data_IF_098853271155
#
_entry.id   IF_098853271155
#
_cell.length_a   1.000
_cell.length_b   1.000
_cell.length_c   1.000
_cell.angle_alpha   90.00
_cell.angle_beta   90.00
_cell.angle_gamma   90.00
#
_symmetry.space_group_name_H-M   'P 1'
#
loop_
_entity.id
_entity.type
_entity.pdbx_description
1 polymer ?
#
# COMPACT_ATOMS: atom_id res chain seq x y z
N UNK A 1 14.44 -45.29 -2.99
CA UNK A 1 13.23 -45.13 -4.25
C UNK A 1 13.54 -43.47 -3.30
N UNK A 2 14.05 -42.69 -4.57
CA UNK A 2 14.65 -41.27 -3.94
C UNK A 2 13.02 -40.15 -3.82
N UNK A 3 12.46 -40.12 -2.60
CA UNK A 3 11.58 -38.79 -3.07
C UNK A 3 11.84 -37.97 -3.03
N UNK A 4 11.80 -37.07 -4.38
CA UNK A 4 12.10 -35.99 -5.22
C UNK A 4 10.31 -34.74 -3.78
N UNK A 5 11.19 -34.41 -3.51
CA UNK A 5 10.54 -33.58 -2.68
C UNK A 5 10.22 -32.12 -3.39
N UNK A 6 9.24 -31.67 -3.86
CA UNK A 6 9.17 -30.77 -5.26
C UNK A 6 9.92 -29.51 -4.58
N UNK A 7 10.75 -28.77 -5.49
CA UNK A 7 11.07 -27.52 -4.70
C UNK A 7 10.37 -26.61 -4.19
N UNK A 8 10.45 -25.92 -3.09
CA UNK A 8 9.50 -24.56 -2.76
C UNK A 8 9.91 -23.70 -4.02
N UNK A 9 9.14 -23.14 -4.32
CA UNK A 9 8.51 -21.96 -5.72
C UNK A 9 9.52 -21.45 -5.79
N UNK A 10 10.58 -21.50 -7.29
CA UNK A 10 11.26 -20.87 -8.00
C UNK A 10 11.35 -18.88 -7.10
N UNK A 11 12.18 -18.62 -6.25
CA UNK A 11 12.87 -17.50 -6.15
C UNK A 11 12.63 -16.52 -6.55
N UNK A 12 11.96 -15.02 -6.60
CA UNK A 12 11.65 -14.10 -6.98
C UNK A 12 12.70 -13.64 -8.04
N UNK A 13 13.35 -13.46 -9.23
CA UNK A 13 13.78 -12.21 -9.97
C UNK A 13 13.50 -10.74 -9.30
N UNK A 14 14.08 -10.03 -10.83
CA UNK A 14 13.67 -8.99 -10.60
C UNK A 14 12.30 -8.56 -10.57
N UNK A 15 11.25 -8.08 -9.58
CA UNK A 15 10.10 -7.52 -9.68
C UNK A 15 9.75 -6.39 -10.64
N UNK A 16 8.96 -6.50 -11.89
CA UNK A 16 9.11 -5.29 -12.58
C UNK A 16 7.57 -4.71 -11.86
N UNK A 17 7.34 -3.19 -12.34
CA UNK A 17 6.26 -2.63 -11.83
C UNK A 17 4.95 -3.22 -12.65
N UNK A 18 4.04 -3.37 -11.54
CA UNK A 18 2.33 -3.70 -12.01
C UNK A 18 2.41 -3.17 -13.36
N UNK A 19 1.86 -4.23 -14.58
CA UNK A 19 0.87 -3.93 -15.20
C UNK A 19 -0.50 -4.08 -14.27
N UNK A 20 -0.49 -2.35 -14.77
CA UNK A 20 -2.08 -1.56 -13.97
C UNK A 20 -2.71 -1.20 -15.00
N UNK A 21 -4.02 -1.65 -14.90
CA UNK A 21 -5.08 -1.72 -16.79
C UNK A 21 -6.31 -1.12 -15.23
N UNK A 22 -6.78 -0.23 -16.58
CA UNK A 22 -8.54 0.42 -16.37
C UNK A 22 -9.14 -0.85 -15.98
N UNK A 23 -10.07 -0.52 -14.75
CA UNK A 23 -10.82 -1.45 -14.36
C UNK A 23 -10.51 -2.76 -13.28
N UNK A 24 -9.12 -2.70 -13.13
CA UNK A 24 -8.73 -3.28 -12.20
C UNK A 24 -9.02 -2.56 -10.50
N UNK A 25 -9.38 -3.71 -9.48
CA UNK A 25 -10.07 -3.54 -8.64
C UNK A 25 -9.39 -4.35 -7.19
N UNK A 26 -9.38 -3.72 -5.76
CA UNK A 26 -9.06 -4.41 -4.96
C UNK A 26 -9.87 -3.89 -4.01
N UNK A 27 -10.33 -4.71 -2.96
CA UNK A 27 -11.36 -4.93 -1.79
C UNK A 27 -10.32 -5.08 -0.05
N UNK A 28 -9.69 -3.73 0.47
CA UNK A 28 -9.24 -4.45 1.49
C UNK A 28 -9.56 -4.58 2.54
N UNK A 29 -9.23 -5.05 3.53
CA UNK A 29 -10.32 -4.78 5.10
C UNK A 29 -9.36 -4.31 6.26
N UNK A 30 -9.34 -3.20 6.69
CA UNK A 30 -8.25 -2.53 7.83
C UNK A 30 -9.03 -2.99 9.02
N UNK A 31 -7.95 -3.47 9.88
CA UNK A 31 -8.34 -3.71 11.45
C UNK A 31 -7.48 -3.20 12.74
N UNK A 32 -8.04 -2.58 13.68
CA UNK A 32 -6.83 -2.54 14.83
C UNK A 32 -6.25 -3.46 15.13
N UNK A 33 -4.86 -4.34 15.73
CA UNK A 33 -4.55 -5.25 16.47
C UNK A 33 -4.44 -5.16 17.91
N UNK A 34 -4.67 -4.07 18.40
CA UNK A 34 -4.23 -4.20 19.79
C UNK A 34 -5.64 -3.53 20.51
N UNK A 35 -6.93 -3.62 19.83
CA UNK A 35 -7.90 -3.88 20.28
C UNK A 35 -8.37 -5.06 20.49
N UNK A 36 -7.78 -6.01 21.33
CA UNK A 36 -8.59 -6.96 21.97
C UNK A 36 -9.99 -7.51 21.98
N UNK A 37 -10.97 -5.99 21.89
CA UNK A 37 -12.42 -6.38 21.88
C UNK A 37 -13.03 -6.73 20.59
N UNK A 38 -13.62 -7.99 20.30
CA UNK A 38 -14.01 -8.43 19.15
C UNK A 38 -15.12 -7.48 18.18
N UNK A 39 -14.82 -6.13 18.59
CA UNK A 39 -16.05 -5.65 18.00
C UNK A 39 -15.34 -4.87 16.64
N UNK A 40 -14.50 -4.69 16.80
CA UNK A 40 -13.94 -3.75 15.74
C UNK A 40 -14.32 -4.61 14.48
N UNK A 41 -15.13 -3.85 13.65
CA UNK A 41 -16.05 -4.32 12.10
C UNK A 41 -14.47 -4.31 11.28
N UNK A 42 -14.07 -3.64 11.35
CA UNK A 42 -12.54 -3.19 10.16
C UNK A 42 -13.38 -2.05 9.77
N UNK A 43 -12.29 -0.97 8.94
CA UNK A 43 -12.40 -0.59 7.71
C UNK A 43 -12.65 -0.64 6.32
N UNK A 44 -13.54 -0.87 5.96
CA UNK A 44 -13.49 -1.93 4.36
C UNK A 44 -12.94 -0.60 3.47
N UNK A 45 -12.10 -0.73 2.95
CA UNK A 45 -11.07 0.18 1.32
C UNK A 45 -11.19 -0.39 -0.03
N UNK A 46 -12.24 0.24 -0.65
CA UNK A 46 -12.49 -0.49 -2.17
C UNK A 46 -11.19 0.38 -2.95
N UNK A 47 -10.72 0.09 -3.92
CA UNK A 47 -10.12 0.84 -4.64
C UNK A 47 -9.57 0.47 -6.12
N UNK A 48 -10.43 1.14 -7.32
CA UNK A 48 -10.18 0.74 -8.42
C UNK A 48 -9.42 1.53 -9.57
N UNK A 49 -8.80 1.44 -10.82
CA UNK A 49 -8.41 2.07 -11.39
C UNK A 49 -9.26 2.27 -12.34
N UNK A 50 -9.46 3.64 -12.65
CA UNK A 50 -10.66 4.46 -13.24
C UNK A 50 -10.19 4.81 -14.68
N UNK A 51 -9.00 5.41 -14.61
CA UNK A 51 -7.99 6.05 -15.79
C UNK A 51 -6.58 5.85 -15.95
N UNK A 52 -6.14 6.06 -17.06
CA UNK A 52 -4.69 6.00 -17.64
C UNK A 52 -4.61 7.34 -18.01
N UNK A 53 -4.17 8.07 -17.53
CA UNK A 53 -3.77 9.64 -17.59
C UNK A 53 -2.54 9.78 -18.72
N UNK A 54 -2.89 11.44 -19.28
CA UNK A 54 -1.32 11.86 -19.87
C UNK A 54 0.01 11.14 -18.89
N UNK A 55 1.20 10.82 -20.10
CA UNK A 55 2.39 10.63 -19.45
C UNK A 55 2.46 9.52 -18.75
N UNK A 56 1.80 8.42 -18.69
CA UNK A 56 1.65 7.25 -17.88
C UNK A 56 1.28 7.53 -16.41
N UNK A 57 0.46 8.90 -15.99
CA UNK A 57 0.07 8.77 -14.83
C UNK A 57 -1.41 7.78 -14.41
N UNK A 58 -1.67 7.04 -13.06
CA UNK A 58 -2.86 6.65 -12.95
C UNK A 58 -3.84 6.93 -12.29
N UNK A 59 -5.05 7.36 -12.79
CA UNK A 59 -6.23 7.37 -11.52
C UNK A 59 -6.69 5.98 -11.23
N UNK A 60 -6.66 6.17 -9.75
CA UNK A 60 -7.57 5.22 -8.89
C UNK A 60 -8.31 5.80 -7.92
N UNK A 61 -9.67 5.79 -7.71
CA UNK A 61 -10.63 5.98 -6.69
C UNK A 61 -10.59 5.39 -5.58
N UNK A 62 -10.29 5.73 -4.50
CA UNK A 62 -10.52 5.20 -3.08
C UNK A 62 -11.90 5.26 -2.41
N UNK A 63 -12.60 4.50 -2.50
CA UNK A 63 -13.98 4.54 -1.04
C UNK A 63 -13.19 3.74 -0.11
N UNK A 64 -13.48 4.62 1.49
CA UNK A 64 -13.11 4.56 2.71
C UNK A 64 -14.31 4.17 3.49
N UNK A 65 -15.04 2.66 3.25
CA UNK A 65 -16.12 2.33 4.29
C UNK A 65 -17.50 2.19 3.37
N UNK A 66 -18.47 1.20 3.82
CA UNK A 66 -19.16 0.75 2.82
C UNK A 66 -20.28 1.66 2.92
N UNK A 67 -20.66 2.63 3.47
CA UNK A 67 -21.75 3.47 3.66
C UNK A 67 -22.26 3.79 2.15
N UNK A 68 -23.52 3.90 1.77
CA UNK A 68 -23.81 4.13 0.75
C UNK A 68 -23.67 6.06 0.14
N UNK A 69 -23.77 6.32 0.80
CA UNK A 69 -22.90 8.46 0.84
C UNK A 69 -21.65 8.31 1.05
N UNK A 70 -21.01 7.60 1.42
CA UNK A 70 -19.32 7.27 1.72
C UNK A 70 -18.54 8.01 0.17
N UNK A 71 -17.98 8.94 -0.32
CA UNK A 71 -17.08 9.04 -1.70
C UNK A 71 -16.52 8.48 -2.27
N UNK A 72 -16.47 8.46 -3.31
CA UNK A 72 -14.77 7.99 -4.18
C UNK A 72 -13.79 9.07 -3.87
N UNK A 73 -12.74 8.84 -3.06
CA UNK A 73 -11.81 9.86 -3.29
C UNK A 73 -10.80 9.52 -4.53
N UNK A 74 -10.16 10.32 -4.73
CA UNK A 74 -9.17 10.33 -6.43
C UNK A 74 -7.58 10.27 -5.35
N UNK A 75 -7.05 8.92 -5.95
CA UNK A 75 -5.54 9.28 -5.84
C UNK A 75 -4.87 9.18 -7.16
N UNK A 76 -3.66 10.14 -7.57
CA UNK A 76 -3.12 10.10 -8.85
C UNK A 76 -1.87 9.39 -8.49
N UNK A 77 -1.79 8.27 -9.27
CA UNK A 77 0.17 7.33 -9.04
C UNK A 77 0.76 8.27 -9.81
N UNK A 78 1.96 7.84 -10.39
CA UNK A 78 2.78 7.93 -11.58
C UNK A 78 3.23 6.65 -12.46
N UNK A 79 3.66 7.31 -13.27
CA UNK A 79 3.97 5.82 -14.39
C UNK A 79 4.71 5.11 -13.26
N UNK A 80 5.67 4.85 -12.87
CA UNK A 80 6.59 4.30 -11.77
C UNK A 80 5.45 3.59 -10.41
N UNK A 81 4.17 4.26 -10.41
CA UNK A 81 2.99 3.65 -9.65
C UNK A 81 3.55 4.06 -8.06
N UNK A 82 4.22 5.48 -8.28
CA UNK A 82 4.31 6.04 -6.87
C UNK A 82 3.56 7.34 -6.65
N UNK A 83 3.12 7.25 -5.26
CA UNK A 83 1.77 8.19 -5.32
C UNK A 83 1.84 9.64 -5.37
N UNK A 84 1.02 10.46 -6.29
CA UNK A 84 1.96 11.64 -6.58
C UNK A 84 0.75 12.29 -5.47
N UNK A 85 -0.75 11.88 -5.43
CA UNK A 85 -1.43 12.97 -4.59
C UNK A 85 -2.71 12.38 -4.64
N UNK A 86 -3.35 11.83 -2.90
CA UNK A 86 -5.01 11.60 -2.86
C UNK A 86 -5.67 12.64 -2.33
N UNK A 87 -6.98 12.53 -2.41
CA UNK A 87 -7.95 13.34 -2.06
C UNK A 87 -7.87 12.41 -0.31
N UNK A 88 -8.32 13.54 0.51
CA UNK A 88 -8.63 13.34 2.06
C UNK A 88 -9.98 13.24 1.65
N UNK A 89 -10.81 14.36 1.23
CA UNK A 89 -12.40 14.64 1.52
C UNK A 89 -12.14 14.70 -0.38
N UNK A 90 -13.38 14.64 -0.79
CA UNK A 90 -13.41 15.15 -2.11
C UNK A 90 -13.05 16.96 -2.91
N UNK A 91 -12.15 16.71 -3.82
CA UNK A 91 -11.54 18.25 -4.51
C UNK A 91 -10.68 18.41 -3.48
N UNK A 92 -9.97 17.95 -2.27
CA UNK A 92 -8.78 18.49 -1.09
C UNK A 92 -8.08 17.41 -1.30
N UNK A 93 -6.83 17.46 -2.03
CA UNK A 93 -5.55 16.99 -2.39
C UNK A 93 -4.61 17.03 -1.18
N UNK A 94 -4.11 15.83 -0.67
CA UNK A 94 -2.89 15.90 -0.05
C UNK A 94 -1.43 15.63 -1.47
N UNK A 95 -1.07 16.42 -1.68
CA UNK A 95 0.24 15.87 -2.86
C UNK A 95 1.73 15.67 -1.97
N UNK A 96 2.54 15.14 -2.62
CA UNK A 96 3.67 14.39 -2.33
C UNK A 96 4.44 15.19 -3.29
N UNK A 97 5.79 15.40 -2.74
CA UNK A 97 6.82 16.22 -4.10
C UNK A 97 8.27 15.90 -3.84
N UNK A 98 9.29 15.03 -4.31
CA UNK A 98 8.88 14.24 -5.00
C UNK A 98 7.89 12.83 -4.47
N UNK A 99 7.14 12.13 -5.51
CA UNK A 99 5.83 11.30 -5.44
C UNK A 99 6.84 10.10 -4.48
N UNK A 100 5.43 10.00 -3.78
CA UNK A 100 5.69 8.94 -2.30
C UNK A 100 5.90 7.91 -2.83
N UNK A 101 7.32 7.48 -2.34
CA UNK A 101 8.38 6.26 -2.74
C UNK A 101 7.92 4.86 -1.98
N UNK A 102 6.79 4.43 -2.54
CA UNK A 102 6.09 3.33 -1.34
C UNK A 102 6.77 2.30 -1.82
N UNK A 103 7.03 1.72 -3.13
CA UNK A 103 7.47 0.69 -3.79
C UNK A 103 8.91 1.44 -4.96
N UNK A 104 9.71 0.74 -5.49
CA UNK A 104 10.83 0.72 -6.51
C UNK A 104 11.27 0.11 -7.34
N UNK A 105 10.72 0.27 -8.31
CA UNK A 105 10.92 -1.40 -9.19
C UNK A 105 11.87 -0.69 -10.45
N UNK A 106 12.33 -1.97 -10.86
CA UNK A 106 12.62 -3.43 -10.31
C UNK A 106 12.70 -3.34 -8.61
N UNK A 107 11.83 -4.30 -8.18
CA UNK A 107 12.64 -4.94 -6.55
C UNK A 107 12.78 -6.59 -6.86
N UNK A 108 13.92 -6.19 -5.70
CA UNK A 108 14.46 -7.78 -5.11
C UNK A 108 14.55 -7.91 -4.01
N UNK A 109 14.54 -8.67 -3.30
CA UNK A 109 15.02 -9.37 -1.84
C UNK A 109 16.23 -8.50 -1.90
N UNK A 110 16.76 -7.47 -0.67
CA UNK A 110 18.01 -7.03 -0.34
C UNK A 110 17.82 -5.78 -0.84
N UNK A 111 17.41 -5.03 -1.50
CA UNK A 111 17.45 -3.79 -2.00
C UNK A 111 16.47 -2.52 -0.90
N UNK A 112 17.44 -1.67 -1.05
CA UNK A 112 16.75 -0.11 0.07
C UNK A 112 16.77 0.32 -0.80
N UNK A 113 15.61 2.01 -0.12
CA UNK A 113 15.94 3.04 -0.57
C UNK A 113 15.77 4.05 0.66
N UNK A 114 16.17 5.32 0.74
CA UNK A 114 15.38 6.42 1.43
C UNK A 114 15.23 7.56 0.65
N UNK A 115 14.32 8.80 1.36
CA UNK A 115 13.84 9.74 0.75
C UNK A 115 13.06 10.09 1.47
N UNK A 116 13.69 11.39 1.58
CA UNK A 116 12.83 13.25 2.21
C UNK A 116 12.10 13.19 0.93
N UNK A 117 10.51 13.27 1.29
CA UNK A 117 9.46 13.99 0.36
C UNK A 117 8.89 15.45 1.41
N UNK A 118 7.97 16.12 0.41
CA UNK A 118 7.22 17.06 0.94
C UNK A 118 5.62 16.75 0.79
N UNK A 119 5.14 16.30 1.83
CA UNK A 119 3.63 16.64 1.90
C UNK A 119 3.14 18.08 1.82
N UNK A 120 2.06 18.35 1.47
CA UNK A 120 1.64 19.54 1.26
C UNK A 120 0.32 19.63 0.59
N UNK A 121 -0.67 20.30 1.28
CA UNK A 121 -2.01 20.75 1.46
C UNK A 121 -2.53 22.28 1.46
N UNK A 122 -2.37 22.57 0.25
CA UNK A 122 -2.29 23.62 0.11
C UNK A 122 -3.67 24.75 0.48
N UNK A 123 -5.01 23.94 1.10
CA UNK A 123 -6.50 24.49 1.51
C UNK A 123 -6.06 24.48 3.06
N UNK A 124 -5.55 23.83 3.61
CA UNK A 124 -4.78 23.73 4.95
C UNK A 124 -3.66 24.45 5.36
N UNK A 125 -2.81 25.06 4.66
CA UNK A 125 -1.19 25.50 4.49
C UNK A 125 -0.41 24.75 5.35
N UNK A 126 -0.34 23.38 4.94
CA UNK A 126 0.01 22.09 5.59
C UNK A 126 1.30 21.76 4.77
N UNK A 127 2.62 21.91 5.09
CA UNK A 127 3.55 21.68 4.33
C UNK A 127 4.49 20.60 5.71
N UNK A 128 4.50 19.97 5.45
CA UNK A 128 5.81 18.64 5.98
C UNK A 128 6.45 18.09 5.52
N UNK A 129 7.36 17.73 6.38
CA UNK A 129 8.85 16.66 5.34
C UNK A 129 8.38 15.21 5.92
N UNK A 130 8.04 14.35 5.22
CA UNK A 130 8.20 12.89 5.24
C UNK A 130 9.79 12.45 5.36
N UNK A 131 10.55 12.05 6.28
CA UNK A 131 11.28 10.90 6.26
C UNK A 131 10.63 8.96 5.48
N UNK A 132 11.33 8.67 4.34
CA UNK A 132 11.15 7.30 3.91
C UNK A 132 12.27 6.74 3.94
N UNK A 133 11.80 5.77 4.43
CA UNK A 133 13.40 4.67 4.70
C UNK A 133 12.25 2.90 4.16
N UNK A 134 12.99 2.44 3.15
CA UNK A 134 12.00 0.78 3.00
C UNK A 134 13.24 -0.19 2.55
N UNK A 135 13.09 -0.92 2.90
CA UNK A 135 13.93 -2.23 2.30
C UNK A 135 13.24 -3.40 2.30
N UNK A 136 13.62 -3.91 1.24
CA UNK A 136 12.73 -5.43 0.68
C UNK A 136 14.01 -6.63 1.60
N UNK A 137 12.99 -7.29 2.48
CA UNK A 137 13.99 -8.08 3.44
C UNK A 137 13.24 -9.54 2.92
N UNK A 138 12.32 -9.92 2.09
CA UNK A 138 12.59 -11.33 1.81
C UNK A 138 11.33 -11.94 1.23
N UNK A 139 11.25 -13.28 0.34
CA UNK A 139 10.12 -13.61 -0.02
C UNK A 139 9.58 -14.51 0.62
N UNK A 140 7.84 -14.38 1.11
CA UNK A 140 7.14 -14.92 2.05
C UNK A 140 6.06 -15.35 1.00
N UNK A 141 5.04 -16.60 1.26
CA UNK A 141 4.00 -16.85 0.73
C UNK A 141 3.04 -16.32 1.72
N UNK A 142 1.87 -15.40 1.29
CA UNK A 142 0.67 -15.31 2.40
C UNK A 142 -0.69 -15.65 2.30
N UNK A 143 -1.26 -16.35 3.09
CA UNK A 143 -2.93 -16.50 2.36
C UNK A 143 -3.74 -15.35 3.09
N UNK A 144 -4.48 -15.01 2.49
CA UNK A 144 -5.67 -13.57 2.65
C UNK A 144 -6.99 -14.24 2.05
N UNK A 145 -8.12 -13.59 2.34
CA UNK A 145 -9.43 -14.45 1.70
C UNK A 145 -9.75 -14.39 0.51
N UNK A 146 -8.71 -13.53 0.05
CA UNK A 146 -8.70 -13.12 -1.86
C UNK A 146 -7.80 -14.40 -2.31
N UNK A 147 -6.86 -15.34 -1.61
CA UNK A 147 -6.51 -16.14 -1.97
C UNK A 147 -4.75 -16.89 -1.43
N UNK A 148 -3.81 -17.01 -1.92
CA UNK A 148 -2.74 -17.23 -1.51
C UNK A 148 -1.64 -16.74 -2.46
N UNK A 149 -0.86 -15.72 -1.74
CA UNK A 149 -0.11 -14.98 -2.70
C UNK A 149 1.66 -15.75 -2.55
N UNK A 150 2.40 -15.49 -3.77
CA UNK A 150 4.15 -15.68 -3.46
C UNK A 150 4.48 -13.96 -3.64
N UNK A 151 4.85 -13.12 -2.12
CA UNK A 151 4.92 -12.00 -2.09
C UNK A 151 6.56 -11.65 -1.95
N UNK A 152 6.38 -10.55 -1.78
CA UNK A 152 8.09 -9.58 -1.35
C UNK A 152 7.72 -9.20 -0.32
N UNK A 153 8.06 -9.38 1.13
CA UNK A 153 8.07 -8.58 2.61
C UNK A 153 9.14 -7.43 2.22
N UNK A 154 8.35 -6.19 2.56
CA UNK A 154 8.91 -4.75 2.43
C UNK A 154 8.91 -4.57 3.97
N UNK A 155 9.88 -3.67 4.66
CA UNK A 155 9.96 -2.98 5.91
C UNK A 155 9.87 -1.71 5.74
N UNK A 156 8.86 -0.86 5.64
CA UNK A 156 8.70 0.74 5.66
C UNK A 156 9.05 1.89 7.07
N UNK A 157 9.55 2.58 6.94
CA UNK A 157 9.31 3.68 7.96
C UNK A 157 9.89 5.03 7.51
N UNK A 158 8.39 5.35 8.31
CA UNK A 158 8.22 6.71 7.70
C UNK A 158 8.16 7.57 8.79
N UNK A 159 8.94 8.68 8.80
CA UNK A 159 9.05 9.80 9.86
C UNK A 159 8.37 10.95 9.19
N UNK A 160 7.77 11.35 10.40
CA UNK A 160 6.99 12.84 9.80
C UNK A 160 7.14 13.83 11.53
N UNK A 161 7.30 14.92 11.27
CA UNK A 161 6.98 15.71 12.87
C UNK A 161 6.51 15.52 14.10
N UNK A 162 5.27 14.30 13.95
CA UNK A 162 4.45 14.36 14.80
C UNK A 162 4.31 12.88 14.97
N UNK A 163 4.69 11.95 13.90
CA UNK A 163 4.45 10.04 14.22
C UNK A 163 6.22 9.88 13.48
N UNK A 164 6.10 8.20 13.81
CA UNK A 164 6.81 7.65 13.55
C UNK A 164 6.20 6.04 13.02
N UNK A 165 5.75 6.07 11.46
CA UNK A 165 5.00 5.23 11.12
C UNK A 165 5.82 3.92 10.86
N UNK A 166 5.87 2.60 10.92
CA UNK A 166 6.19 1.01 10.57
C UNK A 166 5.59 0.78 10.35
N UNK A 167 5.71 -0.06 8.65
CA UNK A 167 4.86 -0.89 8.21
C UNK A 167 5.66 -1.97 7.63
N UNK A 168 5.56 -3.14 8.00
CA UNK A 168 5.73 -4.32 7.63
C UNK A 168 4.50 -4.71 6.20
N UNK A 169 5.09 -4.65 4.87
CA UNK A 169 3.84 -5.05 3.77
C UNK A 169 3.96 -6.00 3.15
N UNK A 170 3.00 -6.71 2.44
CA UNK A 170 3.96 -8.23 1.66
C UNK A 170 3.34 -8.14 0.32
N UNK A 171 4.37 -7.50 -0.79
CA UNK A 171 3.55 -6.92 -2.04
C UNK A 171 3.66 -8.51 -2.97
N UNK A 172 2.39 -8.64 -3.51
CA UNK A 172 2.26 -9.85 -4.46
C UNK A 172 2.28 -9.15 -6.32
N UNK A 173 2.94 -9.47 -7.09
CA UNK A 173 2.87 -9.50 -8.50
C UNK A 173 1.76 -9.47 -8.89
N UNK A 174 1.22 -10.60 -8.82
CA UNK A 174 -0.07 -10.97 -9.44
C UNK A 174 -1.25 -10.37 -8.62
N UNK A 175 -1.13 -9.72 -7.58
CA UNK A 175 -2.22 -8.25 -7.38
C UNK A 175 -1.89 -7.01 -7.77
N UNK A 176 -0.59 -6.99 -8.16
CA UNK A 176 0.12 -5.81 -8.27
C UNK A 176 -0.24 -4.76 -6.72
N UNK A 177 -0.16 -4.78 -6.01
CA UNK A 177 -0.66 -4.43 -4.52
C UNK A 177 0.12 -5.25 -3.77
N UNK A 178 0.38 -4.84 -2.44
CA UNK A 178 0.15 -5.12 -1.19
C UNK A 178 -1.14 -5.32 -0.78
N UNK A 179 -0.90 -7.40 -0.49
CA UNK A 179 -1.78 -7.99 -0.32
C UNK A 179 -2.59 -7.97 1.23
N UNK A 180 -1.18 -7.70 2.28
CA UNK A 180 -1.30 -7.89 3.63
C UNK A 180 -0.53 -6.77 3.99
N UNK A 181 -0.52 -5.85 5.13
CA UNK A 181 0.34 -4.85 5.85
C UNK A 181 -0.08 -4.96 7.37
N UNK A 182 1.26 -4.64 7.78
CA UNK A 182 0.52 -4.14 9.64
C UNK A 182 1.76 -3.40 9.36
N UNK A 183 0.71 -2.06 10.15
CA UNK A 183 1.78 -0.75 9.91
C UNK A 183 1.42 -0.60 11.77
N UNK A 184 2.34 -0.26 12.30
CA UNK A 184 2.64 0.06 13.55
C UNK A 184 2.87 1.86 13.22
N UNK A 185 2.27 2.86 13.95
CA UNK A 185 2.20 3.91 14.40
C UNK A 185 2.33 4.52 15.59
N UNK A 186 3.47 5.27 16.51
CA UNK A 186 3.81 5.74 17.41
C UNK A 186 3.35 7.14 17.01
N UNK A 187 2.80 7.50 17.90
CA UNK A 187 2.42 9.48 18.10
C UNK A 187 3.81 9.85 18.61
N UNK A 188 4.25 10.74 18.90
CA UNK A 188 5.10 11.67 19.09
C UNK A 188 4.84 12.59 20.16
N UNK A 189 3.83 13.04 20.43
CA UNK A 189 2.94 14.19 21.30
C UNK A 189 3.26 12.91 23.11
N UNK A 190 2.37 11.60 22.97
CA UNK A 190 1.89 10.92 23.59
C UNK A 190 2.39 9.43 23.92
N UNK A 191 3.53 9.57 23.13
CA UNK A 191 4.03 7.67 23.03
C UNK A 191 2.98 7.27 22.34
N UNK A 192 1.70 7.69 22.33
CA UNK A 192 0.41 6.59 22.15
C UNK A 192 0.86 5.69 20.87
N UNK A 193 0.81 4.12 20.86
CA UNK A 193 0.81 3.10 20.01
C UNK A 193 -0.41 2.66 19.14
N UNK A 194 -0.79 2.68 17.74
CA UNK A 194 -1.51 2.00 17.33
C UNK A 194 -1.13 1.04 16.53
N UNK A 195 -1.55 0.01 16.52
CA UNK A 195 -1.20 -1.16 15.43
C UNK A 195 -2.39 -1.77 14.55
N UNK A 196 -2.42 -1.28 13.01
CA UNK A 196 -3.40 -1.64 12.36
C UNK A 196 -2.81 -2.95 11.20
N UNK A 197 -3.96 -4.12 11.18
CA UNK A 197 -3.66 -4.84 10.05
C UNK A 197 -4.84 -4.23 8.80
N UNK A 198 -3.93 -4.48 7.70
CA UNK A 198 -5.21 -4.71 6.24
C UNK A 198 -4.69 -5.84 5.80
N UNK A 199 -5.96 -6.51 5.21
CA UNK A 199 -5.84 -7.55 4.09
C UNK A 199 -6.36 -7.78 3.27
N UNK A 200 -5.68 -8.17 2.37
CA UNK A 200 -7.17 -8.21 0.82
C UNK A 200 -7.75 -9.10 1.10
N UNK A 201 -9.15 -8.76 0.44
CA UNK A 201 -10.82 -9.43 0.67
C UNK A 201 -10.82 -10.30 -0.77
N UNK A 202 -10.98 -8.90 -1.35
CA UNK A 202 -11.24 -9.80 -3.01
C UNK A 202 -10.33 -9.16 -4.08
N UNK A 203 -10.09 -9.33 -5.38
CA UNK A 203 -8.95 -9.22 -6.10
C UNK A 203 -10.41 -9.58 -7.80
N UNK A 204 -10.11 -7.92 -8.56
CA UNK A 204 -10.10 -8.31 -9.32
C UNK A 204 -8.88 -7.80 -10.46
N UNK A 205 -8.17 -8.37 -10.91
CA UNK A 205 -7.13 -7.81 -12.09
C UNK A 205 -7.59 -8.67 -13.41
N UNK A 206 -8.11 -7.91 -14.84
CA UNK A 206 -8.03 -7.81 -15.75
C UNK A 206 -6.77 -8.42 -16.58
N UNK A 207 -6.27 -9.61 -16.51
CA UNK A 207 -5.34 -10.39 -16.89
C UNK A 207 -6.05 -11.27 -18.16
N UNK A 208 -5.53 -11.20 -19.39
CA UNK A 208 -6.32 -12.43 -20.63
C UNK A 208 -4.77 -13.37 -20.31
#
# INVERSE_FOLDING_TARGET
MNTTTPSLAASFGKLPKPDIRVGDEWLFLTRTLDDSDAKDAGLLMRSRVVAMLDAGQIQIEVKNGDAADTPWLKNIYSDQFDLLSREMVPGEAITYTPAFPQFRFPMSPGEAWAQTITQSQPEWELHAQIGVDVTVEAEDIVQVPAGTFKTLRLLGRYTTPNAMVTTHYWYAPAAGRAVKGIEDTLAKINESRVRVQYELQSLNRLRA
#
